data_IF_492892070385
#
_entry.id   IF_492892070385
#
_cell.length_a   1.000
_cell.length_b   1.000
_cell.length_c   1.000
_cell.angle_alpha   90.00
_cell.angle_beta   90.00
_cell.angle_gamma   90.00
#
_symmetry.space_group_name_H-M   'P 1'
#
loop_
_entity.id
_entity.type
_entity.pdbx_description
1 polymer ?
2 non-polymer ?
3 water ?
#
# COMPACT_ATOMS: atom_id res chain seq x y z
N UNK A 4 -48.06 -17.67 -42.08
CA UNK A 4 -48.38 -16.91 -40.88
C UNK A 4 -47.28 -15.88 -40.62
N UNK A 5 -47.33 -15.26 -39.44
CA UNK A 5 -46.36 -14.24 -39.06
C UNK A 5 -45.91 -14.42 -37.61
N UNK A 6 -44.91 -13.63 -37.21
CA UNK A 6 -44.33 -13.73 -35.88
C UNK A 6 -45.03 -12.87 -34.85
N UNK A 7 -44.83 -13.19 -33.58
CA UNK A 7 -45.27 -12.32 -32.49
C UNK A 7 -44.41 -11.07 -32.44
N UNK A 8 -45.02 -9.91 -32.19
CA UNK A 8 -44.27 -8.66 -32.16
C UNK A 8 -43.19 -8.71 -31.09
N UNK A 9 -43.52 -9.29 -29.95
CA UNK A 9 -42.59 -9.37 -28.82
C UNK A 9 -41.49 -10.41 -29.04
N UNK A 10 -41.45 -11.00 -30.23
CA UNK A 10 -40.32 -11.81 -30.65
C UNK A 10 -39.50 -11.06 -31.69
N UNK A 11 -40.19 -10.35 -32.59
CA UNK A 11 -39.53 -9.50 -33.58
C UNK A 11 -38.72 -8.35 -33.00
N UNK A 12 -39.16 -7.80 -31.87
CA UNK A 12 -38.62 -6.53 -31.40
C UNK A 12 -37.14 -6.55 -31.02
N UNK A 13 -36.54 -7.73 -30.98
CA UNK A 13 -35.16 -7.86 -30.54
C UNK A 13 -34.21 -8.11 -31.71
N UNK A 14 -34.74 -8.09 -32.93
CA UNK A 14 -33.92 -8.50 -34.07
C UNK A 14 -33.03 -7.40 -34.67
N UNK A 15 -33.29 -6.13 -34.36
CA UNK A 15 -32.53 -5.04 -34.98
C UNK A 15 -31.02 -5.16 -34.77
N UNK A 16 -30.25 -5.11 -35.86
CA UNK A 16 -28.82 -5.44 -35.85
C UNK A 16 -27.90 -4.24 -35.62
N UNK A 17 -28.44 -3.03 -35.65
CA UNK A 17 -27.60 -1.84 -35.59
C UNK A 17 -27.25 -1.45 -34.17
N UNK A 18 -26.38 -0.43 -34.02
CA UNK A 18 -26.14 0.05 -32.67
C UNK A 18 -27.10 1.14 -32.23
N UNK A 19 -27.30 1.13 -30.93
CA UNK A 19 -27.89 2.20 -30.12
C UNK A 19 -27.28 3.58 -30.35
N UNK A 20 -28.15 4.55 -30.65
CA UNK A 20 -27.70 5.88 -31.06
C UNK A 20 -28.17 7.03 -30.17
N UNK A 21 -28.88 6.71 -29.09
CA UNK A 21 -29.44 7.78 -28.26
C UNK A 21 -28.98 7.72 -26.81
N UNK A 22 -29.28 8.77 -26.06
CA UNK A 22 -28.89 8.86 -24.68
C UNK A 22 -29.89 9.72 -23.96
N UNK A 23 -29.74 9.88 -22.65
CA UNK A 23 -30.59 10.82 -21.93
C UNK A 23 -29.73 11.97 -21.40
N UNK A 24 -30.31 13.16 -21.39
CA UNK A 24 -29.62 14.36 -20.97
C UNK A 24 -30.13 14.82 -19.61
N UNK A 25 -29.24 14.88 -18.63
CA UNK A 25 -29.66 15.26 -17.28
C UNK A 25 -28.74 16.29 -16.67
N UNK A 26 -29.26 17.11 -15.76
CA UNK A 26 -28.44 18.05 -15.00
C UNK A 26 -27.36 17.28 -14.21
N UNK A 27 -26.13 17.77 -14.24
CA UNK A 27 -25.04 17.18 -13.45
C UNK A 27 -25.46 16.87 -12.02
N UNK A 28 -26.23 17.79 -11.46
CA UNK A 28 -26.83 17.66 -10.14
C UNK A 28 -27.62 16.36 -9.95
N UNK A 29 -28.17 15.85 -11.04
CA UNK A 29 -29.04 14.68 -11.01
C UNK A 29 -28.33 13.44 -11.56
N UNK A 30 -27.09 13.61 -12.01
CA UNK A 30 -26.37 12.54 -12.74
C UNK A 30 -26.26 11.24 -11.98
N UNK A 31 -25.86 11.29 -10.71
CA UNK A 31 -25.73 10.08 -9.87
C UNK A 31 -27.05 9.35 -9.66
N UNK A 32 -28.08 10.12 -9.32
CA UNK A 32 -29.43 9.59 -9.17
C UNK A 32 -29.89 8.89 -10.45
N UNK A 33 -29.63 9.53 -11.58
CA UNK A 33 -30.11 9.01 -12.86
C UNK A 33 -29.32 7.78 -13.27
N UNK A 34 -28.01 7.78 -13.03
CA UNK A 34 -27.19 6.61 -13.35
C UNK A 34 -27.73 5.40 -12.58
N UNK A 35 -28.04 5.63 -11.31
CA UNK A 35 -28.59 4.54 -10.51
C UNK A 35 -29.93 4.07 -11.08
N UNK A 36 -30.80 5.02 -11.42
CA UNK A 36 -32.10 4.68 -12.00
C UNK A 36 -31.97 3.85 -13.29
N UNK A 37 -31.08 4.26 -14.17
CA UNK A 37 -30.91 3.61 -15.46
C UNK A 37 -30.41 2.18 -15.27
N UNK A 38 -29.46 2.02 -14.36
CA UNK A 38 -28.98 0.68 -14.00
C UNK A 38 -30.10 -0.18 -13.43
N UNK A 39 -30.89 0.41 -12.54
CA UNK A 39 -31.96 -0.32 -11.87
C UNK A 39 -32.98 -0.83 -12.88
N UNK A 40 -33.25 -0.02 -13.90
CA UNK A 40 -34.30 -0.28 -14.86
C UNK A 40 -33.77 -1.21 -15.94
N UNK A 41 -32.47 -1.17 -16.15
CA UNK A 41 -31.80 -2.11 -17.04
C UNK A 41 -31.51 -1.60 -18.44
N UNK A 42 -31.55 -0.28 -18.65
CA UNK A 42 -31.39 0.25 -19.99
C UNK A 42 -30.12 1.08 -20.20
N UNK A 43 -29.16 0.94 -19.29
CA UNK A 43 -27.89 1.62 -19.42
C UNK A 43 -27.02 0.89 -20.45
N UNK A 44 -26.52 1.62 -21.45
CA UNK A 44 -25.76 0.99 -22.54
C UNK A 44 -24.27 0.91 -22.24
N UNK A 45 -23.83 -0.27 -21.82
CA UNK A 45 -22.43 -0.51 -21.53
C UNK A 45 -21.47 -0.33 -22.70
N UNK A 46 -21.99 -0.32 -23.92
CA UNK A 46 -21.16 -0.24 -25.11
C UNK A 46 -20.56 1.14 -25.37
N UNK A 47 -21.16 2.18 -24.80
CA UNK A 47 -20.72 3.54 -25.07
C UNK A 47 -20.35 4.28 -23.79
N UNK A 48 -19.58 5.35 -23.94
CA UNK A 48 -19.20 6.20 -22.81
C UNK A 48 -20.29 7.24 -22.55
N UNK A 49 -20.44 7.63 -21.28
CA UNK A 49 -21.18 8.84 -20.97
C UNK A 49 -20.25 10.04 -21.22
N UNK A 50 -20.85 11.22 -21.39
CA UNK A 50 -20.06 12.45 -21.53
C UNK A 50 -20.67 13.53 -20.67
N UNK A 51 -19.97 14.64 -20.50
CA UNK A 51 -20.53 15.78 -19.76
C UNK A 51 -20.04 17.11 -20.31
N UNK A 52 -20.80 18.16 -20.04
CA UNK A 52 -20.33 19.53 -20.27
C UNK A 52 -20.45 20.33 -18.98
N UNK A 53 -20.65 21.63 -19.09
CA UNK A 53 -20.63 22.49 -17.92
C UNK A 53 -21.78 22.19 -16.96
N UNK A 54 -22.95 21.94 -17.53
CA UNK A 54 -24.16 21.80 -16.73
C UNK A 54 -24.85 20.44 -16.89
N UNK A 55 -24.54 19.71 -17.96
CA UNK A 55 -25.28 18.50 -18.32
C UNK A 55 -24.40 17.26 -18.50
N UNK A 56 -24.98 16.10 -18.16
CA UNK A 56 -24.39 14.79 -18.44
C UNK A 56 -25.30 14.05 -19.42
N UNK A 57 -24.71 13.28 -20.33
CA UNK A 57 -25.47 12.47 -21.27
C UNK A 57 -25.11 10.99 -21.07
N UNK A 58 -26.09 10.18 -20.69
CA UNK A 58 -25.87 8.73 -20.52
C UNK A 58 -26.37 7.95 -21.73
N UNK A 59 -25.58 6.99 -22.23
CA UNK A 59 -26.11 6.15 -23.32
C UNK A 59 -27.17 5.16 -22.84
N UNK A 60 -28.26 5.01 -23.59
CA UNK A 60 -29.31 4.08 -23.20
C UNK A 60 -29.65 3.11 -24.33
N UNK A 61 -30.27 2.00 -23.95
CA UNK A 61 -30.65 0.94 -24.87
C UNK A 61 -32.13 0.97 -25.31
N UNK A 62 -32.94 1.76 -24.63
CA UNK A 62 -34.38 1.79 -24.91
C UNK A 62 -34.93 3.16 -24.59
N UNK A 63 -35.19 3.94 -25.63
CA UNK A 63 -35.60 5.33 -25.45
C UNK A 63 -37.07 5.44 -25.05
N UNK A 64 -37.85 4.40 -25.33
CA UNK A 64 -39.23 4.37 -24.86
C UNK A 64 -39.31 4.21 -23.35
N UNK A 65 -38.49 3.33 -22.80
CA UNK A 65 -38.43 3.18 -21.34
C UNK A 65 -37.90 4.49 -20.72
N UNK A 66 -36.89 5.08 -21.35
CA UNK A 66 -36.31 6.34 -20.87
C UNK A 66 -37.39 7.40 -20.77
N UNK A 67 -38.21 7.54 -21.81
CA UNK A 67 -39.30 8.52 -21.77
C UNK A 67 -40.29 8.19 -20.69
N UNK A 68 -40.53 6.91 -20.45
CA UNK A 68 -41.47 6.53 -19.39
C UNK A 68 -40.84 6.74 -17.99
N UNK A 69 -39.56 7.11 -17.97
CA UNK A 69 -38.88 7.51 -16.73
C UNK A 69 -38.82 9.05 -16.59
N UNK A 70 -39.46 9.75 -17.53
CA UNK A 70 -39.48 11.20 -17.53
C UNK A 70 -38.19 11.86 -18.01
N UNK A 71 -37.33 11.07 -18.66
CA UNK A 71 -36.00 11.57 -19.04
C UNK A 71 -35.97 12.16 -20.45
N UNK A 72 -35.14 13.19 -20.64
CA UNK A 72 -35.02 13.83 -21.95
C UNK A 72 -34.14 13.00 -22.86
N UNK A 73 -34.71 12.50 -23.94
CA UNK A 73 -33.97 11.64 -24.86
C UNK A 73 -33.33 12.48 -25.94
N UNK A 74 -32.05 12.26 -26.20
CA UNK A 74 -31.31 12.98 -27.24
C UNK A 74 -30.62 12.00 -28.19
N UNK A 75 -30.44 12.44 -29.43
CA UNK A 75 -29.67 11.66 -30.39
C UNK A 75 -28.28 12.26 -30.49
N UNK A 76 -27.27 11.47 -30.14
CA UNK A 76 -25.90 11.97 -30.00
C UNK A 76 -24.94 10.86 -30.38
N UNK A 77 -23.78 11.23 -30.92
CA UNK A 77 -22.73 10.26 -31.16
C UNK A 77 -21.82 10.22 -29.96
N UNK A 78 -21.98 9.18 -29.12
CA UNK A 78 -21.15 9.02 -27.94
C UNK A 78 -19.97 8.13 -28.27
N UNK A 79 -18.85 8.30 -27.55
CA UNK A 79 -17.68 7.45 -27.73
C UNK A 79 -17.99 5.98 -27.44
N UNK A 80 -17.30 5.08 -28.14
CA UNK A 80 -17.37 3.66 -27.82
C UNK A 80 -16.54 3.39 -26.56
N UNK A 81 -16.92 2.39 -25.76
CA UNK A 81 -16.09 2.01 -24.63
C UNK A 81 -14.77 1.47 -25.15
N UNK A 82 -13.67 1.76 -24.44
CA UNK A 82 -12.36 1.29 -24.89
C UNK A 82 -12.31 -0.23 -24.88
N UNK A 83 -11.72 -0.84 -25.89
CA UNK A 83 -11.54 -2.29 -25.88
C UNK A 83 -10.17 -2.62 -25.34
N UNK A 84 -9.18 -1.82 -25.74
CA UNK A 84 -7.83 -1.97 -25.23
C UNK A 84 -7.59 -0.92 -24.14
N UNK A 85 -6.97 -1.34 -23.05
CA UNK A 85 -6.66 -0.41 -21.97
C UNK A 85 -5.18 -0.10 -21.96
N UNK A 86 -4.82 1.18 -21.90
CA UNK A 86 -3.40 1.57 -21.81
C UNK A 86 -3.10 2.43 -20.57
N UNK A 87 -3.96 2.32 -19.56
CA UNK A 87 -3.75 3.05 -18.32
C UNK A 87 -2.49 2.59 -17.62
N UNK A 88 -1.69 3.55 -17.17
CA UNK A 88 -0.45 3.27 -16.46
C UNK A 88 -0.55 3.67 -14.99
N UNK A 89 -1.22 4.80 -14.77
CA UNK A 89 -1.35 5.40 -13.44
C UNK A 89 -2.79 5.61 -13.04
N UNK A 90 -3.01 5.75 -11.74
CA UNK A 90 -4.33 6.02 -11.21
C UNK A 90 -4.81 7.37 -11.71
N UNK A 91 -3.86 8.28 -11.90
CA UNK A 91 -4.17 9.61 -12.41
C UNK A 91 -4.77 9.55 -13.81
N UNK A 92 -4.42 8.51 -14.57
CA UNK A 92 -4.98 8.32 -15.91
C UNK A 92 -6.48 7.99 -15.87
N UNK A 93 -6.96 7.62 -14.69
CA UNK A 93 -8.31 7.07 -14.54
C UNK A 93 -9.24 7.94 -13.71
N UNK A 94 -8.74 9.05 -13.20
CA UNK A 94 -9.55 9.93 -12.35
C UNK A 94 -9.35 11.39 -12.69
N UNK A 95 -10.40 12.20 -12.44
CA UNK A 95 -10.27 13.66 -12.46
C UNK A 95 -9.15 14.07 -11.55
N UNK A 96 -8.40 15.09 -11.95
CA UNK A 96 -7.28 15.54 -11.15
C UNK A 96 -7.74 16.03 -9.77
N UNK A 97 -8.93 16.64 -9.71
CA UNK A 97 -9.46 17.14 -8.45
C UNK A 97 -9.74 16.02 -7.46
N UNK A 98 -9.95 14.80 -7.96
CA UNK A 98 -10.10 13.65 -7.07
C UNK A 98 -8.74 13.02 -6.78
N UNK A 99 -8.00 12.74 -7.85
CA UNK A 99 -6.71 12.07 -7.72
C UNK A 99 -5.74 12.78 -6.78
N UNK A 100 -5.67 14.10 -6.90
CA UNK A 100 -4.70 14.89 -6.18
C UNK A 100 -4.94 14.86 -4.66
N UNK A 101 -6.13 14.45 -4.26
CA UNK A 101 -6.51 14.40 -2.85
C UNK A 101 -6.32 13.00 -2.25
N UNK A 102 -6.08 12.02 -3.09
CA UNK A 102 -5.83 10.66 -2.61
C UNK A 102 -4.44 10.55 -1.99
N UNK A 103 -4.33 9.76 -0.93
CA UNK A 103 -3.02 9.42 -0.40
C UNK A 103 -2.35 8.46 -1.38
N UNK A 104 -1.17 7.97 -1.04
CA UNK A 104 -0.49 7.03 -1.95
C UNK A 104 -1.21 5.68 -1.95
N UNK A 105 -1.11 4.95 -3.05
CA UNK A 105 -1.77 3.65 -3.16
C UNK A 105 -0.72 2.58 -2.97
N UNK A 106 -0.97 1.63 -2.08
CA UNK A 106 -0.04 0.51 -1.88
C UNK A 106 -0.69 -0.82 -2.24
N UNK A 107 0.07 -1.71 -2.86
CA UNK A 107 -0.39 -3.08 -3.09
C UNK A 107 0.35 -4.03 -2.16
N UNK A 108 -0.41 -4.79 -1.36
CA UNK A 108 0.15 -5.84 -0.51
C UNK A 108 -0.57 -7.15 -0.85
N UNK A 109 0.16 -8.11 -1.43
CA UNK A 109 -0.47 -9.32 -1.91
C UNK A 109 -1.55 -8.99 -2.95
N UNK A 110 -2.78 -9.41 -2.69
CA UNK A 110 -3.91 -9.04 -3.55
C UNK A 110 -4.83 -7.99 -2.91
N UNK A 111 -4.25 -7.18 -2.02
CA UNK A 111 -4.96 -6.12 -1.31
C UNK A 111 -4.45 -4.76 -1.75
N UNK A 112 -5.35 -3.85 -2.10
CA UNK A 112 -4.95 -2.48 -2.39
C UNK A 112 -5.38 -1.59 -1.24
N UNK A 113 -4.45 -0.77 -0.74
CA UNK A 113 -4.73 0.13 0.36
C UNK A 113 -4.57 1.57 -0.12
N UNK A 114 -5.56 2.40 0.17
CA UNK A 114 -5.56 3.77 -0.30
C UNK A 114 -6.13 4.70 0.80
N UNK A 115 -5.60 5.92 0.89
CA UNK A 115 -6.13 6.92 1.80
C UNK A 115 -7.14 7.81 1.08
N UNK A 116 -8.35 7.91 1.63
CA UNK A 116 -9.40 8.73 1.05
C UNK A 116 -10.02 9.69 2.08
N UNK A 117 -9.65 10.98 2.03
CA UNK A 117 -10.22 12.00 2.94
C UNK A 117 -11.75 12.09 2.88
N UNK A 118 -12.41 12.38 4.01
CA UNK A 118 -13.88 12.41 4.08
C UNK A 118 -14.46 13.26 2.96
N UNK A 119 -13.74 14.34 2.73
CA UNK A 119 -13.95 15.30 1.67
C UNK A 119 -14.10 14.81 0.23
N UNK A 120 -13.56 13.63 -0.09
CA UNK A 120 -13.84 13.03 -1.40
C UNK A 120 -14.43 11.63 -1.25
N UNK A 121 -14.87 11.30 -0.05
CA UNK A 121 -15.52 10.01 0.18
C UNK A 121 -16.76 9.83 -0.69
N UNK A 122 -17.39 10.93 -1.09
CA UNK A 122 -18.53 10.88 -2.00
C UNK A 122 -18.15 10.31 -3.36
N UNK A 123 -16.86 10.34 -3.70
CA UNK A 123 -16.38 9.80 -4.99
C UNK A 123 -15.87 8.35 -4.89
N UNK A 124 -16.19 7.71 -3.77
CA UNK A 124 -15.74 6.35 -3.47
C UNK A 124 -15.92 5.35 -4.60
N UNK A 125 -17.05 5.44 -5.30
CA UNK A 125 -17.36 4.43 -6.29
C UNK A 125 -16.46 4.55 -7.54
N UNK A 126 -16.16 5.77 -7.97
CA UNK A 126 -15.28 5.91 -9.11
C UNK A 126 -13.84 5.62 -8.66
N UNK A 127 -13.53 5.90 -7.40
CA UNK A 127 -12.19 5.58 -6.88
C UNK A 127 -11.93 4.06 -6.92
N UNK A 128 -12.87 3.30 -6.38
CA UNK A 128 -12.82 1.84 -6.43
C UNK A 128 -12.74 1.35 -7.87
N UNK A 129 -13.56 1.92 -8.74
CA UNK A 129 -13.58 1.55 -10.14
C UNK A 129 -12.19 1.73 -10.79
N UNK A 130 -11.59 2.86 -10.50
CA UNK A 130 -10.28 3.19 -11.03
C UNK A 130 -9.23 2.19 -10.58
N UNK A 131 -9.23 1.91 -9.28
CA UNK A 131 -8.25 0.97 -8.74
C UNK A 131 -8.43 -0.44 -9.31
N UNK A 132 -9.68 -0.89 -9.43
CA UNK A 132 -9.96 -2.21 -10.00
C UNK A 132 -9.48 -2.30 -11.44
N UNK A 133 -9.66 -1.22 -12.17
CA UNK A 133 -9.23 -1.18 -13.56
C UNK A 133 -7.71 -1.26 -13.64
N UNK A 134 -7.02 -0.46 -12.84
CA UNK A 134 -5.57 -0.43 -12.86
C UNK A 134 -4.97 -1.72 -12.32
N UNK A 135 -5.65 -2.35 -11.37
CA UNK A 135 -5.13 -3.57 -10.77
C UNK A 135 -6.16 -4.69 -10.78
N UNK A 136 -6.35 -5.32 -11.95
CA UNK A 136 -7.38 -6.35 -12.16
C UNK A 136 -7.25 -7.51 -11.19
N UNK A 137 -6.05 -7.77 -10.68
CA UNK A 137 -5.84 -8.98 -9.87
C UNK A 137 -6.10 -8.77 -8.38
N UNK A 138 -6.26 -7.53 -7.94
CA UNK A 138 -6.50 -7.32 -6.51
C UNK A 138 -7.92 -7.74 -6.16
N UNK A 139 -8.07 -8.37 -4.99
CA UNK A 139 -9.38 -8.88 -4.56
C UNK A 139 -9.95 -8.09 -3.39
N UNK A 140 -9.15 -7.17 -2.84
CA UNK A 140 -9.58 -6.38 -1.69
C UNK A 140 -9.11 -4.94 -1.85
N UNK A 141 -10.01 -3.99 -1.64
CA UNK A 141 -9.61 -2.60 -1.56
C UNK A 141 -10.03 -2.06 -0.22
N UNK A 142 -9.05 -1.52 0.51
CA UNK A 142 -9.23 -0.99 1.86
C UNK A 142 -8.86 0.49 1.95
N UNK A 143 -9.62 1.23 2.75
CA UNK A 143 -9.37 2.65 2.99
C UNK A 143 -8.51 2.85 4.24
N UNK A 144 -7.45 3.62 4.10
CA UNK A 144 -6.42 3.76 5.14
C UNK A 144 -6.68 4.94 6.06
N UNK A 145 -6.62 4.67 7.36
CA UNK A 145 -6.66 5.72 8.37
C UNK A 145 -5.25 6.01 8.85
N UNK A 146 -5.04 5.92 10.17
CA UNK A 146 -3.70 6.12 10.73
C UNK A 146 -3.19 4.87 11.43
N UNK A 147 -1.89 4.87 11.74
CA UNK A 147 -1.28 3.81 12.53
C UNK A 147 -1.59 4.04 14.00
N UNK A 150 0.45 0.76 20.21
CA UNK A 150 1.83 0.33 20.45
C UNK A 150 2.32 -0.54 19.29
N UNK A 151 1.40 -1.28 18.70
CA UNK A 151 1.75 -2.23 17.63
C UNK A 151 1.78 -1.57 16.26
N UNK A 152 1.39 -0.29 16.21
CA UNK A 152 1.39 0.52 14.99
C UNK A 152 0.58 -0.11 13.86
N UNK A 153 -0.58 -0.65 14.20
CA UNK A 153 -1.51 -1.17 13.21
C UNK A 153 -2.21 -0.01 12.51
N UNK A 154 -2.30 -0.10 11.19
CA UNK A 154 -3.06 0.89 10.43
C UNK A 154 -4.56 0.66 10.59
N UNK A 155 -5.30 1.71 10.90
CA UNK A 155 -6.76 1.66 10.81
C UNK A 155 -7.15 1.36 9.37
N UNK A 156 -7.91 0.29 9.15
CA UNK A 156 -8.31 -0.11 7.79
C UNK A 156 -9.77 -0.53 7.70
N UNK A 157 -10.47 -0.04 6.68
CA UNK A 157 -11.84 -0.47 6.37
C UNK A 157 -11.95 -1.01 4.95
N UNK A 158 -12.43 -2.23 4.81
CA UNK A 158 -12.64 -2.81 3.49
C UNK A 158 -13.75 -2.05 2.78
N UNK A 159 -13.46 -1.49 1.60
CA UNK A 159 -14.50 -0.78 0.86
C UNK A 159 -14.86 -1.49 -0.45
N UNK A 160 -14.08 -2.50 -0.82
CA UNK A 160 -14.48 -3.35 -1.93
C UNK A 160 -13.86 -4.74 -1.85
N UNK A 161 -14.60 -5.75 -2.28
CA UNK A 161 -14.03 -7.09 -2.42
C UNK A 161 -14.20 -7.95 -1.19
N UNK A 162 -13.34 -8.96 -1.05
CA UNK A 162 -13.46 -9.93 0.05
C UNK A 162 -13.28 -9.25 1.40
N UNK A 163 -14.09 -9.64 2.37
CA UNK A 163 -13.99 -9.01 3.69
C UNK A 163 -12.87 -9.62 4.53
N UNK A 164 -11.62 -9.39 4.11
CA UNK A 164 -10.45 -9.92 4.81
C UNK A 164 -9.26 -9.02 4.55
N UNK A 165 -8.30 -9.04 5.47
CA UNK A 165 -7.11 -8.21 5.33
C UNK A 165 -5.82 -9.02 5.44
N UNK A 166 -5.92 -10.35 5.35
CA UNK A 166 -4.75 -11.22 5.32
C UNK A 166 -4.42 -11.65 3.90
N UNK A 167 -3.13 -11.78 3.60
CA UNK A 167 -2.69 -12.16 2.25
C UNK A 167 -1.25 -12.64 2.35
N UNK A 168 -0.70 -13.06 1.21
CA UNK A 168 0.71 -13.37 1.12
C UNK A 168 1.35 -12.49 0.05
N UNK A 169 2.36 -11.73 0.46
CA UNK A 169 3.04 -10.75 -0.37
C UNK A 169 4.37 -11.31 -0.84
N UNK A 170 4.73 -11.05 -2.09
CA UNK A 170 5.99 -11.53 -2.63
C UNK A 170 7.00 -10.39 -2.72
N UNK A 171 8.22 -10.63 -2.27
CA UNK A 171 9.22 -9.56 -2.27
C UNK A 171 10.62 -10.12 -2.19
N UNK A 172 11.52 -9.66 -3.07
CA UNK A 172 12.94 -9.97 -2.93
C UNK A 172 13.17 -11.49 -2.77
N UNK A 173 12.33 -12.27 -3.42
CA UNK A 173 12.51 -13.71 -3.45
C UNK A 173 11.99 -14.45 -2.23
N UNK A 174 11.23 -13.76 -1.38
CA UNK A 174 10.61 -14.41 -0.23
C UNK A 174 9.11 -14.20 -0.22
N UNK A 175 8.45 -14.99 0.62
CA UNK A 175 7.01 -14.94 0.83
C UNK A 175 6.70 -14.41 2.22
N UNK A 176 5.87 -13.38 2.28
CA UNK A 176 5.55 -12.75 3.54
C UNK A 176 4.05 -12.81 3.80
N UNK A 177 3.62 -13.65 4.74
CA UNK A 177 2.23 -13.65 5.15
C UNK A 177 1.98 -12.43 6.00
N UNK A 178 0.90 -11.70 5.72
CA UNK A 178 0.54 -10.57 6.55
C UNK A 178 -0.94 -10.62 6.87
N UNK A 179 -1.32 -9.98 7.98
CA UNK A 179 -2.72 -9.70 8.29
C UNK A 179 -2.78 -8.24 8.69
N UNK A 180 -3.23 -7.40 7.77
CA UNK A 180 -3.13 -5.95 7.97
C UNK A 180 -4.10 -5.42 9.03
N UNK A 181 -4.99 -6.27 9.53
CA UNK A 181 -5.83 -5.87 10.66
C UNK A 181 -5.10 -6.09 11.98
N UNK A 182 -3.94 -6.75 11.94
CA UNK A 182 -3.26 -7.17 13.17
C UNK A 182 -1.78 -6.77 13.24
N UNK A 183 -1.18 -6.49 12.09
CA UNK A 183 0.25 -6.19 12.05
C UNK A 183 0.57 -5.03 11.11
N UNK A 184 1.73 -4.42 11.32
CA UNK A 184 2.29 -3.42 10.42
C UNK A 184 3.07 -4.08 9.28
N UNK A 185 2.93 -3.54 8.08
CA UNK A 185 3.81 -3.92 6.97
C UNK A 185 3.81 -2.85 5.89
N UNK A 186 5.00 -2.45 5.46
CA UNK A 186 5.14 -1.45 4.41
C UNK A 186 5.86 -2.03 3.20
N UNK A 187 5.15 -2.26 2.09
CA UNK A 187 5.75 -2.89 0.91
C UNK A 187 6.84 -2.01 0.27
N UNK A 188 6.70 -0.71 0.47
CA UNK A 188 7.65 0.26 -0.10
C UNK A 188 9.05 0.16 0.49
N UNK A 189 9.21 -0.61 1.56
CA UNK A 189 10.54 -0.80 2.12
C UNK A 189 11.33 -1.94 1.44
N UNK A 190 10.77 -2.50 0.37
CA UNK A 190 11.49 -3.57 -0.32
C UNK A 190 12.92 -3.15 -0.75
N UNK A 191 13.06 -1.91 -1.24
CA UNK A 191 14.36 -1.41 -1.64
C UNK A 191 15.33 -1.45 -0.47
N UNK A 192 14.89 -0.92 0.67
CA UNK A 192 15.79 -0.84 1.81
C UNK A 192 16.19 -2.24 2.23
N UNK A 193 15.23 -3.17 2.21
CA UNK A 193 15.52 -4.47 2.77
C UNK A 193 16.53 -5.15 1.85
N UNK A 194 16.41 -4.89 0.56
CA UNK A 194 17.31 -5.55 -0.37
C UNK A 194 18.68 -4.92 -0.19
N UNK A 195 18.69 -3.61 0.00
CA UNK A 195 19.95 -2.86 0.10
C UNK A 195 20.79 -3.40 1.26
N UNK A 196 20.17 -3.49 2.43
CA UNK A 196 20.88 -3.98 3.61
C UNK A 196 21.33 -5.41 3.36
N UNK A 197 20.45 -6.22 2.76
CA UNK A 197 20.80 -7.61 2.49
C UNK A 197 22.06 -7.66 1.64
N UNK A 198 22.24 -6.71 0.73
CA UNK A 198 23.40 -6.79 -0.14
C UNK A 198 24.66 -6.32 0.59
N UNK A 199 24.50 -5.42 1.56
CA UNK A 199 25.63 -4.92 2.34
C UNK A 199 26.18 -5.97 3.30
N UNK A 200 25.27 -6.76 3.86
CA UNK A 200 25.62 -7.79 4.82
C UNK A 200 26.67 -8.78 4.25
N UNK A 201 27.61 -9.20 5.10
CA UNK A 201 28.58 -10.24 4.76
C UNK A 201 28.28 -11.56 5.44
N UNK A 202 28.50 -12.68 4.75
CA UNK A 202 28.36 -14.01 5.35
C UNK A 202 29.11 -14.07 6.66
N UNK A 203 28.56 -14.77 7.65
CA UNK A 203 29.21 -14.93 8.94
C UNK A 203 28.84 -13.89 9.99
N UNK A 204 28.11 -12.84 9.60
CA UNK A 204 27.68 -11.84 10.59
C UNK A 204 26.59 -12.37 11.51
N UNK A 205 26.53 -11.83 12.72
CA UNK A 205 25.39 -11.97 13.61
C UNK A 205 24.66 -10.64 13.60
N UNK A 206 23.36 -10.69 13.37
CA UNK A 206 22.59 -9.47 13.12
C UNK A 206 21.40 -9.42 14.06
N UNK A 207 21.09 -8.22 14.52
CA UNK A 207 19.94 -8.00 15.41
C UNK A 207 18.92 -7.11 14.72
N UNK A 208 17.66 -7.54 14.68
CA UNK A 208 16.59 -6.67 14.17
C UNK A 208 15.52 -6.44 15.26
N UNK A 209 15.66 -5.36 16.05
CA UNK A 209 14.55 -5.01 16.94
C UNK A 209 13.35 -4.54 16.12
N UNK A 210 12.15 -4.57 16.71
CA UNK A 210 10.94 -4.08 16.03
C UNK A 210 10.71 -4.84 14.71
N UNK A 211 10.79 -6.16 14.76
CA UNK A 211 10.92 -6.94 13.54
C UNK A 211 9.63 -7.25 12.79
N UNK A 212 8.46 -6.99 13.39
CA UNK A 212 7.21 -7.22 12.68
C UNK A 212 7.04 -8.69 12.28
N UNK A 213 6.59 -8.96 11.05
CA UNK A 213 6.41 -10.35 10.60
C UNK A 213 7.70 -10.83 9.92
N UNK A 214 8.81 -10.30 10.45
CA UNK A 214 10.20 -10.44 10.01
C UNK A 214 10.56 -10.29 8.51
N UNK A 215 10.01 -9.26 7.84
CA UNK A 215 10.49 -9.08 6.46
C UNK A 215 12.01 -8.75 6.36
N UNK A 216 12.54 -7.88 7.23
CA UNK A 216 13.98 -7.60 7.15
C UNK A 216 14.83 -8.88 7.35
N UNK A 217 14.61 -9.62 8.46
CA UNK A 217 15.37 -10.87 8.61
C UNK A 217 15.23 -11.84 7.43
N UNK A 218 14.01 -12.01 6.94
CA UNK A 218 13.79 -12.90 5.80
C UNK A 218 14.62 -12.51 4.57
N UNK A 219 14.60 -11.23 4.21
CA UNK A 219 15.31 -10.84 2.99
C UNK A 219 16.84 -11.00 3.18
N UNK A 220 17.33 -10.54 4.34
CA UNK A 220 18.76 -10.69 4.64
C UNK A 220 19.19 -12.16 4.58
N UNK A 221 18.44 -13.01 5.28
CA UNK A 221 18.78 -14.43 5.37
C UNK A 221 18.60 -15.15 4.03
N UNK A 222 17.72 -14.61 3.19
CA UNK A 222 17.52 -15.14 1.85
C UNK A 222 18.79 -14.94 1.05
N UNK A 223 19.49 -13.84 1.30
CA UNK A 223 20.70 -13.65 0.49
C UNK A 223 22.06 -13.95 1.14
N UNK A 224 22.10 -14.09 2.46
CA UNK A 224 23.39 -14.19 3.15
C UNK A 224 23.35 -15.26 4.23
N UNK A 225 24.44 -15.99 4.38
CA UNK A 225 24.52 -17.00 5.43
C UNK A 225 24.91 -16.33 6.73
N UNK A 226 23.89 -15.88 7.47
CA UNK A 226 24.11 -15.14 8.69
C UNK A 226 23.12 -15.61 9.73
N UNK A 227 23.35 -15.21 10.97
CA UNK A 227 22.41 -15.52 12.02
C UNK A 227 21.70 -14.23 12.39
N UNK A 228 20.37 -14.23 12.33
CA UNK A 228 19.60 -13.02 12.64
C UNK A 228 18.68 -13.23 13.82
N UNK A 229 18.80 -12.36 14.83
CA UNK A 229 17.88 -12.31 15.96
C UNK A 229 16.79 -11.26 15.71
N UNK A 230 15.54 -11.65 15.84
CA UNK A 230 14.44 -10.72 15.63
C UNK A 230 13.62 -10.56 16.90
N UNK A 231 13.34 -9.31 17.28
CA UNK A 231 12.60 -9.03 18.51
C UNK A 231 11.32 -8.25 18.17
N UNK A 232 10.18 -8.79 18.61
CA UNK A 232 8.88 -8.22 18.29
C UNK A 232 7.91 -8.47 19.45
N UNK A 233 7.12 -7.46 19.78
CA UNK A 233 6.28 -7.47 20.98
C UNK A 233 4.83 -7.92 20.71
N UNK A 234 4.38 -7.74 19.48
CA UNK A 234 3.00 -8.07 19.06
C UNK A 234 2.88 -9.56 18.79
N UNK A 235 2.08 -10.27 19.60
CA UNK A 235 2.07 -11.73 19.47
C UNK A 235 1.46 -12.20 18.15
N UNK A 236 0.55 -11.40 17.57
CA UNK A 236 0.03 -11.70 16.23
C UNK A 236 1.14 -11.64 15.17
N UNK A 237 2.00 -10.62 15.28
CA UNK A 237 3.16 -10.50 14.38
C UNK A 237 4.14 -11.64 14.61
N UNK A 238 4.35 -12.02 15.86
CA UNK A 238 5.24 -13.13 16.18
C UNK A 238 4.73 -14.43 15.56
N UNK A 239 3.44 -14.68 15.71
CA UNK A 239 2.82 -15.86 15.11
C UNK A 239 3.05 -15.88 13.59
N UNK A 240 2.73 -14.76 12.94
CA UNK A 240 2.93 -14.69 11.49
C UNK A 240 4.42 -14.84 11.10
N UNK A 241 5.30 -14.33 11.94
CA UNK A 241 6.74 -14.44 11.71
C UNK A 241 7.20 -15.91 11.75
N UNK A 242 6.68 -16.66 12.73
CA UNK A 242 6.96 -18.09 12.81
C UNK A 242 6.46 -18.79 11.55
N UNK A 243 5.24 -18.49 11.14
CA UNK A 243 4.71 -19.08 9.92
C UNK A 243 5.55 -18.68 8.69
N UNK A 244 6.08 -17.46 8.68
CA UNK A 244 6.92 -16.99 7.56
C UNK A 244 8.27 -17.70 7.53
N UNK A 245 8.81 -17.95 8.71
CA UNK A 245 10.06 -18.69 8.82
C UNK A 245 9.86 -20.09 8.24
N UNK A 246 8.77 -20.76 8.63
CA UNK A 246 8.52 -22.10 8.07
C UNK A 246 8.20 -22.07 6.57
N UNK A 247 7.46 -21.07 6.13
CA UNK A 247 7.09 -20.91 4.73
C UNK A 247 8.29 -20.70 3.81
N UNK A 248 9.34 -20.08 4.33
CA UNK A 248 10.54 -19.77 3.54
C UNK A 248 11.75 -20.64 3.88
N UNK A 249 11.59 -21.59 4.78
CA UNK A 249 12.73 -22.30 5.37
C UNK A 249 13.64 -22.93 4.30
N UNK A 250 13.03 -23.45 3.24
CA UNK A 250 13.79 -24.14 2.21
C UNK A 250 14.43 -23.18 1.20
N UNK A 251 14.34 -21.87 1.42
CA UNK A 251 15.01 -20.95 0.50
C UNK A 251 15.95 -19.96 1.22
N UNK A 252 16.06 -20.10 2.53
CA UNK A 252 16.96 -19.22 3.28
C UNK A 252 18.35 -19.81 3.37
N UNK A 253 19.37 -18.97 3.18
CA UNK A 253 20.74 -19.36 3.45
C UNK A 253 21.07 -19.15 4.92
N UNK A 254 20.49 -18.11 5.52
CA UNK A 254 20.80 -17.76 6.89
C UNK A 254 19.85 -18.41 7.87
N UNK A 255 20.01 -18.08 9.15
CA UNK A 255 19.12 -18.59 10.19
C UNK A 255 18.51 -17.42 10.93
N UNK A 256 17.28 -17.61 11.39
CA UNK A 256 16.56 -16.55 12.10
C UNK A 256 16.00 -17.06 13.43
N UNK A 257 16.26 -16.32 14.49
CA UNK A 257 15.72 -16.62 15.81
C UNK A 257 14.71 -15.55 16.18
N UNK A 258 13.47 -15.98 16.39
CA UNK A 258 12.38 -15.05 16.70
C UNK A 258 12.18 -14.96 18.21
N UNK A 259 12.27 -13.75 18.73
CA UNK A 259 12.03 -13.53 20.15
C UNK A 259 10.79 -12.69 20.38
N UNK A 260 9.81 -13.23 21.09
CA UNK A 260 8.66 -12.45 21.49
C UNK A 260 8.98 -11.67 22.75
N UNK A 261 8.98 -10.35 22.65
CA UNK A 261 9.30 -9.54 23.80
C UNK A 261 9.38 -8.07 23.50
N UNK A 262 9.60 -7.31 24.57
CA UNK A 262 9.75 -5.87 24.51
C UNK A 262 11.23 -5.57 24.27
N UNK A 263 11.53 -4.94 23.14
CA UNK A 263 12.90 -4.54 22.80
C UNK A 263 13.64 -3.88 23.98
N UNK A 264 12.94 -3.00 24.71
CA UNK A 264 13.60 -2.27 25.78
C UNK A 264 13.86 -3.13 27.02
N UNK A 265 13.25 -4.30 27.07
CA UNK A 265 13.55 -5.28 28.13
C UNK A 265 14.55 -6.31 27.61
N UNK A 266 14.39 -6.71 26.35
CA UNK A 266 15.18 -7.82 25.80
C UNK A 266 16.62 -7.40 25.48
N UNK A 267 16.81 -6.31 24.76
CA UNK A 267 18.15 -5.97 24.27
C UNK A 267 19.23 -5.82 25.35
N UNK A 268 18.92 -5.19 26.51
CA UNK A 268 19.95 -5.15 27.56
C UNK A 268 20.46 -6.53 27.99
N UNK A 269 19.69 -7.59 27.75
CA UNK A 269 20.08 -8.94 28.17
C UNK A 269 20.65 -9.80 27.03
N UNK A 270 20.86 -9.20 25.88
CA UNK A 270 21.44 -9.93 24.75
C UNK A 270 22.94 -9.68 24.70
N UNK A 271 23.69 -10.58 24.06
CA UNK A 271 25.07 -10.23 23.74
C UNK A 271 25.09 -9.14 22.67
N UNK A 272 26.27 -8.66 22.26
CA UNK A 272 26.32 -7.67 21.20
C UNK A 272 26.39 -8.33 19.81
N UNK A 273 26.22 -7.53 18.77
CA UNK A 273 26.09 -8.04 17.41
C UNK A 273 26.99 -7.30 16.45
N UNK A 274 27.33 -7.93 15.32
CA UNK A 274 28.09 -7.23 14.29
C UNK A 274 27.29 -6.05 13.75
N UNK A 275 26.01 -6.29 13.46
CA UNK A 275 25.17 -5.32 12.75
C UNK A 275 23.81 -5.24 13.41
N UNK A 276 23.31 -4.02 13.61
CA UNK A 276 21.95 -3.85 14.11
C UNK A 276 21.13 -3.08 13.06
N UNK A 277 19.95 -3.59 12.76
CA UNK A 277 19.03 -2.92 11.84
C UNK A 277 17.76 -2.55 12.60
N UNK A 278 17.51 -1.26 12.80
CA UNK A 278 16.39 -0.84 13.62
C UNK A 278 15.33 -0.05 12.85
N UNK A 279 14.29 -0.74 12.34
CA UNK A 279 13.12 -0.14 11.70
C UNK A 279 12.20 0.45 12.77
N UNK A 280 12.68 1.51 13.39
CA UNK A 280 12.10 2.13 14.59
C UNK A 280 10.65 2.56 14.38
N UNK A 281 9.77 2.28 15.38
CA UNK A 281 8.39 2.77 15.26
C UNK A 281 8.41 4.29 15.19
N UNK A 282 7.55 4.89 14.37
CA UNK A 282 7.58 6.35 14.23
C UNK A 282 7.39 7.04 15.56
N UNK A 283 8.32 7.95 15.89
CA UNK A 283 8.22 8.74 17.09
C UNK A 283 9.03 8.17 18.24
N UNK A 284 9.34 6.88 18.19
CA UNK A 284 10.10 6.23 19.25
C UNK A 284 11.58 6.55 19.08
N UNK A 285 12.28 6.77 20.18
CA UNK A 285 13.74 6.99 20.16
C UNK A 285 14.44 5.75 20.73
N UNK A 286 14.99 4.90 19.87
CA UNK A 286 15.72 3.72 20.34
C UNK A 286 17.21 3.78 19.98
N UNK A 287 17.72 4.99 19.74
CA UNK A 287 19.08 5.12 19.23
C UNK A 287 20.14 4.62 20.21
N UNK A 288 20.07 5.06 21.46
CA UNK A 288 21.08 4.64 22.44
C UNK A 288 21.14 3.11 22.58
N UNK A 289 19.98 2.49 22.77
CA UNK A 289 19.91 1.05 23.01
C UNK A 289 20.37 0.23 21.79
N UNK A 290 19.93 0.63 20.61
CA UNK A 290 20.28 -0.14 19.43
C UNK A 290 21.74 0.05 19.09
N UNK A 291 22.26 1.27 19.23
CA UNK A 291 23.69 1.49 18.99
C UNK A 291 24.50 0.68 20.00
N UNK A 292 23.98 0.56 21.21
CA UNK A 292 24.72 -0.13 22.28
C UNK A 292 24.82 -1.61 21.96
N UNK A 293 23.91 -2.14 21.15
CA UNK A 293 24.10 -3.54 20.76
C UNK A 293 24.97 -3.77 19.49
N UNK A 294 25.43 -2.70 18.83
CA UNK A 294 26.18 -2.83 17.59
C UNK A 294 27.69 -2.74 17.79
N UNK A 295 28.42 -3.66 17.14
CA UNK A 295 29.89 -3.64 17.17
C UNK A 295 30.53 -3.03 15.92
N UNK A 296 29.91 -3.26 14.77
CA UNK A 296 30.48 -2.77 13.51
C UNK A 296 29.55 -1.85 12.71
N UNK A 297 28.26 -2.16 12.66
CA UNK A 297 27.32 -1.29 11.91
C UNK A 297 25.99 -1.11 12.61
N UNK A 298 25.45 0.10 12.55
CA UNK A 298 24.04 0.32 12.91
C UNK A 298 23.29 0.97 11.74
N UNK A 299 22.09 0.49 11.46
CA UNK A 299 21.21 1.13 10.49
C UNK A 299 19.97 1.57 11.25
N UNK A 300 19.89 2.86 11.55
CA UNK A 300 18.84 3.35 12.46
C UNK A 300 17.85 4.21 11.69
N UNK A 301 16.59 3.77 11.63
CA UNK A 301 15.57 4.52 10.88
C UNK A 301 14.85 5.51 11.78
N UNK A 302 14.49 6.65 11.21
CA UNK A 302 13.78 7.67 11.98
C UNK A 302 12.95 8.50 11.00
N UNK A 303 12.15 9.41 11.52
CA UNK A 303 11.42 10.35 10.68
C UNK A 303 11.81 11.75 11.12
N UNK A 304 12.30 12.55 10.19
CA UNK A 304 12.85 13.87 10.50
C UNK A 304 12.35 14.95 9.54
N UNK A 305 12.01 16.12 10.06
CA UNK A 305 11.70 17.27 9.22
C UNK A 305 12.97 17.68 8.47
N UNK A 306 12.81 18.15 7.23
CA UNK A 306 13.98 18.45 6.39
C UNK A 306 14.87 19.53 7.00
N UNK A 307 14.33 20.33 7.90
CA UNK A 307 15.12 21.38 8.55
C UNK A 307 15.84 20.86 9.80
N UNK A 308 15.60 19.59 10.15
CA UNK A 308 16.17 19.02 11.36
C UNK A 308 17.20 17.93 11.07
N UNK A 309 17.49 17.70 9.79
CA UNK A 309 18.40 16.63 9.38
C UNK A 309 19.80 16.80 9.98
N UNK A 310 20.29 18.04 9.96
CA UNK A 310 21.61 18.36 10.49
C UNK A 310 21.66 17.99 11.96
N UNK A 311 20.65 18.46 12.69
CA UNK A 311 20.50 18.19 14.10
C UNK A 311 20.41 16.67 14.37
N UNK A 312 19.70 15.95 13.51
CA UNK A 312 19.63 14.49 13.62
C UNK A 312 21.02 13.86 13.55
N UNK A 313 21.77 14.20 12.50
CA UNK A 313 23.13 13.69 12.36
C UNK A 313 24.01 14.01 13.58
N UNK A 314 23.91 15.26 14.03
CA UNK A 314 24.62 15.71 15.22
C UNK A 314 24.28 14.90 16.47
N UNK A 315 23.00 14.62 16.67
CA UNK A 315 22.56 13.83 17.82
C UNK A 315 23.05 12.38 17.73
N UNK A 316 23.07 11.82 16.52
CA UNK A 316 23.60 10.47 16.38
C UNK A 316 25.07 10.46 16.78
N UNK A 317 25.84 11.42 16.27
CA UNK A 317 27.27 11.50 16.62
C UNK A 317 27.49 11.71 18.11
N UNK A 318 26.63 12.55 18.72
CA UNK A 318 26.65 12.77 20.16
C UNK A 318 26.53 11.45 20.90
N UNK A 319 25.57 10.64 20.47
CA UNK A 319 25.35 9.37 21.18
C UNK A 319 26.53 8.43 20.94
N UNK A 320 27.12 8.49 19.74
CA UNK A 320 28.34 7.70 19.49
C UNK A 320 29.43 8.05 20.49
N UNK A 321 29.67 9.34 20.68
CA UNK A 321 30.71 9.77 21.61
C UNK A 321 30.36 9.36 23.04
N UNK A 322 29.09 9.49 23.40
CA UNK A 322 28.63 9.14 24.74
C UNK A 322 28.93 7.68 25.07
N UNK A 323 28.86 6.81 24.06
CA UNK A 323 29.14 5.38 24.29
C UNK A 323 30.63 5.02 24.10
N UNK A 324 31.45 6.00 23.77
CA UNK A 324 32.88 5.77 23.62
C UNK A 324 33.27 5.15 22.29
N UNK A 325 32.43 5.35 21.27
CA UNK A 325 32.68 4.76 19.95
C UNK A 325 33.21 5.82 18.99
N UNK A 326 34.14 5.42 18.12
CA UNK A 326 34.61 6.29 17.04
C UNK A 326 33.86 5.86 15.80
N UNK A 327 33.03 6.75 15.25
CA UNK A 327 32.14 6.35 14.17
C UNK A 327 32.17 7.32 13.01
N UNK A 328 31.78 6.83 11.84
CA UNK A 328 31.40 7.75 10.77
C UNK A 328 29.91 7.56 10.51
N UNK A 329 29.20 8.67 10.43
CA UNK A 329 27.75 8.64 10.34
C UNK A 329 27.29 9.22 9.00
N UNK A 330 26.49 8.44 8.28
CA UNK A 330 25.91 8.92 7.01
C UNK A 330 24.41 8.88 7.11
N UNK A 331 23.75 9.98 6.74
CA UNK A 331 22.30 10.03 6.80
C UNK A 331 21.71 10.01 5.39
N UNK A 332 20.83 9.05 5.12
CA UNK A 332 20.16 8.94 3.82
C UNK A 332 18.68 9.25 3.94
N UNK A 333 18.14 10.00 2.97
CA UNK A 333 16.70 10.11 2.86
C UNK A 333 16.18 8.85 2.23
N UNK A 334 15.32 8.15 2.94
CA UNK A 334 14.82 6.88 2.47
C UNK A 334 13.55 7.08 1.68
N UNK A 335 12.66 7.94 2.18
CA UNK A 335 11.45 8.25 1.43
C UNK A 335 10.77 9.52 1.90
N UNK A 336 9.98 10.13 1.03
CA UNK A 336 9.15 11.27 1.41
C UNK A 336 8.00 10.74 2.25
N UNK A 337 7.86 11.24 3.48
CA UNK A 337 6.77 10.78 4.33
C UNK A 337 5.58 11.73 4.26
N UNK A 338 5.80 12.99 4.64
CA UNK A 338 4.85 14.07 4.44
C UNK A 338 5.57 15.19 3.71
N UNK A 339 4.84 16.23 3.28
CA UNK A 339 5.55 17.43 2.85
C UNK A 339 6.54 17.91 3.91
N UNK A 340 7.79 18.13 3.52
CA UNK A 340 8.86 18.62 4.39
C UNK A 340 9.30 17.62 5.49
N UNK A 341 8.83 16.38 5.40
CA UNK A 341 9.23 15.34 6.37
C UNK A 341 9.70 14.07 5.66
N UNK A 342 10.88 13.59 6.08
CA UNK A 342 11.48 12.42 5.43
C UNK A 342 11.60 11.24 6.38
N UNK A 343 11.35 10.04 5.87
CA UNK A 343 11.90 8.86 6.49
C UNK A 343 13.37 8.82 6.11
N UNK A 344 14.22 8.71 7.15
CA UNK A 344 15.67 8.68 6.98
C UNK A 344 16.31 7.46 7.63
N UNK A 345 17.53 7.15 7.19
CA UNK A 345 18.34 6.10 7.81
C UNK A 345 19.70 6.67 8.16
N UNK A 346 20.09 6.55 9.42
CA UNK A 346 21.47 6.80 9.81
C UNK A 346 22.27 5.52 9.71
N UNK A 347 23.19 5.49 8.74
CA UNK A 347 24.17 4.40 8.64
C UNK A 347 25.39 4.76 9.48
N UNK A 348 25.63 3.96 10.51
CA UNK A 348 26.69 4.24 11.47
C UNK A 348 27.74 3.17 11.32
N UNK A 349 28.93 3.57 10.91
CA UNK A 349 30.05 2.64 10.81
C UNK A 349 30.89 2.82 12.05
N UNK A 350 31.02 1.76 12.83
CA UNK A 350 31.80 1.84 14.07
C UNK A 350 33.23 1.44 13.74
N UNK A 351 34.16 2.35 14.00
CA UNK A 351 35.56 2.15 13.62
C UNK A 351 36.38 1.44 14.71
N UNK A 352 37.32 0.61 14.27
CA UNK A 352 38.26 -0.04 15.17
C UNK A 352 39.66 0.06 14.60
X LIG B 1 10.41 -4.35 10.85
X LIG B 1 9.05 -4.60 10.38
X LIG B 1 8.03 -3.82 11.22
X LIG B 1 8.40 -2.39 11.56
X LIG B 1 6.98 -1.67 12.35
X LIG B 1 8.97 -4.18 8.94
X LIG B 1 10.04 -3.83 8.36
X LIG B 1 7.84 -4.21 8.39
X LIG B 1 7.50 -1.50 14.02
X LIG B 1 7.22 -2.80 14.78
X LIG B 1 7.71 -2.63 16.11
X LIG B 1 5.75 -3.18 14.95
X LIG B 1 5.61 -4.53 14.47
X LIG B 1 5.50 -3.12 16.46
X LIG B 1 4.58 -4.12 16.93
X LIG B 1 6.88 -3.35 17.01
X LIG B 1 7.16 -2.76 18.34
X LIG B 1 6.74 -1.58 18.83
X LIG B 1 7.24 -1.40 20.09
X LIG B 1 7.99 -2.46 20.39
X LIG B 1 8.83 -2.91 21.54
X LIG B 1 8.95 -2.17 22.67
X LIG B 1 9.44 -4.10 21.42
X LIG B 1 9.35 -4.86 20.32
X LIG B 1 8.62 -4.53 19.24
X LIG B 1 7.94 -3.36 19.23
#
# INVERSE_FOLDING_TARGET
MGSSHHHHHHLEVLFQGPHMSGVKVRREDAKKVLELLKSVGILDGKRKAIRDEKYVIFPVTDTNIAKSLGLEVVDVELPMRPERQIYKNLEDLLPREIFKKLGRLDIVGDIAIVSIPDEILSEREVIVSAIRKLYPKVKVIARRGFHSGLYRIRELEVIWGENRLHTIHKENGVLIKVDLSKVFFNPRMKGERYRIAQLVNDGERILVPFAGVIPYPLVIARFKNVEVYAVEINEFAVKLAEENLELNRDRLKGKIKIIHGDVFEVLPNLPNFDRVVSPTPKGVDALSLTLSKAEKFLHYYDFVHESEIERFRERVLEECRRQGKECRVSVRKVSDYKPHVYKVCADVEILS
SAH N CA CB CG SD C O OXT C5' C4' O4' C3' O3' C2' O2' C1' N9 C8 N7 C5 C6 N6 N1 C2 N3 C4
#
